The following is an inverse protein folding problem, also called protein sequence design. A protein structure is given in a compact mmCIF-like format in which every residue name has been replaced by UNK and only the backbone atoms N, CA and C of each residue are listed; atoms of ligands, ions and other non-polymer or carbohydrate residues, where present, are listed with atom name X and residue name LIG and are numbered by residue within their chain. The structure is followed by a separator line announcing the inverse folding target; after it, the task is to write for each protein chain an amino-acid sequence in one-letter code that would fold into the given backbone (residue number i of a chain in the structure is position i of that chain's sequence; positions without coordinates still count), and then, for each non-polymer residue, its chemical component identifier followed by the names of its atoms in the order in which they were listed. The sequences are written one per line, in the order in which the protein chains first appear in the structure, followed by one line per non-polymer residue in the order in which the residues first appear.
data_IF_116058079583
#
_entry.id   IF_116058079583
#
_cell.length_a   1.000
_cell.length_b   1.000
_cell.length_c   1.000
_cell.angle_alpha   90.00
_cell.angle_beta   90.00
_cell.angle_gamma   90.00
#
_symmetry.space_group_name_H-M   'P 1'
#
loop_
_entity.id
_entity.type
_entity.pdbx_description
1 polymer ?
#
# COMPACT_ATOMS: atom_id res chain seq x y z
N UNK A 1 -4.60 -3.03 2.79
CA UNK A 1 -4.71 -1.79 2.85
C UNK A 1 -3.61 -1.41 3.47
N UNK A 2 -2.94 0.03 2.71
CA UNK A 2 -1.68 0.35 3.45
C UNK A 2 -1.76 2.10 3.19
N UNK A 3 -1.46 2.71 4.42
CA UNK A 3 -1.42 4.63 4.11
C UNK A 3 -0.49 4.68 3.07
N UNK A 4 -0.20 6.14 2.97
CA UNK A 4 0.88 6.58 1.89
C UNK A 4 0.31 8.48 2.24
N UNK A 5 1.72 8.70 2.53
CA UNK A 5 1.51 10.33 2.37
C UNK A 5 1.38 10.70 0.83
N UNK A 6 0.43 10.83 0.61
CA UNK A 6 -0.47 11.93 -0.28
C UNK A 6 1.06 13.10 -0.76
N UNK A 7 0.78 13.69 -2.25
CA UNK A 7 1.48 14.52 -2.67
C UNK A 7 1.90 15.86 -2.04
N UNK A 8 0.65 15.85 -1.85
CA UNK A 8 0.79 17.37 -0.28
C UNK A 8 0.56 16.81 0.72
N UNK A 9 1.44 17.94 0.90
CA UNK A 9 2.21 18.03 2.50
C UNK A 9 0.91 17.95 3.31
N UNK A 10 1.25 16.96 4.61
CA UNK A 10 0.31 16.39 5.53
C UNK A 10 -0.72 15.97 5.37
N UNK A 11 -1.07 15.31 3.97
CA UNK A 11 -2.26 14.82 3.51
C UNK A 11 -1.75 12.99 3.27
N UNK A 12 -3.02 12.17 3.62
CA UNK A 12 -2.60 10.87 3.68
C UNK A 12 -3.72 10.15 2.90
N UNK A 13 -3.20 9.12 2.05
CA UNK A 13 -4.22 8.19 1.26
C UNK A 13 -4.14 6.94 2.02
N UNK A 14 -5.57 6.71 1.85
CA UNK A 14 -5.99 4.75 1.71
C UNK A 14 -5.23 4.07 0.51
N UNK A 15 -4.36 2.98 0.20
CA UNK A 15 -3.98 2.68 -0.75
C UNK A 15 -4.16 0.99 -0.91
N UNK A 16 -4.34 0.32 -1.68
CA UNK A 16 -3.64 -1.34 -2.08
C UNK A 16 -2.31 -1.27 -2.60
N UNK A 17 -1.84 -2.13 -2.55
CA UNK A 17 -0.25 -2.16 -2.64
C UNK A 17 -1.25 -3.88 -3.75
N UNK A 18 -0.59 -3.67 -5.20
CA UNK A 18 -1.06 -4.34 -6.32
C UNK A 18 -0.06 -4.89 -6.57
N UNK A 19 1.31 -4.81 -6.83
CA UNK A 19 2.88 -5.17 -6.89
C UNK A 19 3.80 -4.58 -6.33
N UNK A 20 5.09 -4.65 -6.07
CA UNK A 20 6.38 -4.53 -5.73
C UNK A 20 7.32 -4.60 -6.98
N UNK A 21 8.46 -3.14 -7.41
CA UNK A 21 9.04 -3.57 -7.84
C UNK A 21 10.86 -3.19 -7.53
N UNK A 22 11.78 -3.49 -7.83
CA UNK A 22 13.18 -3.46 -7.61
C UNK A 22 13.68 -2.02 -9.12
N UNK A 23 14.21 -0.74 -8.13
CA UNK A 23 14.51 0.08 -9.30
C UNK A 23 16.13 0.20 -8.85
N UNK A 24 16.89 -0.89 -9.95
CA UNK A 24 18.42 -0.69 -9.68
C UNK A 24 18.50 0.58 -10.11
N UNK A 25 19.83 1.23 -9.02
CA UNK A 25 20.27 2.86 -9.58
C UNK A 25 22.12 2.65 -8.99
N UNK A 26 22.76 3.42 -9.81
CA UNK A 26 23.98 3.28 -9.23
C UNK A 26 24.45 2.90 -7.65
N UNK A 27 23.83 3.50 -7.04
CA UNK A 27 23.85 3.90 -6.00
C UNK A 27 23.09 2.54 -4.54
N UNK A 28 22.67 1.93 -5.66
CA UNK A 28 22.17 0.57 -5.02
C UNK A 28 20.60 0.50 -5.16
N UNK A 29 20.04 -0.59 -5.02
CA UNK A 29 19.04 -0.97 -5.49
C UNK A 29 17.68 -0.92 -4.30
N UNK A 30 16.48 0.01 -4.87
CA UNK A 30 15.54 0.42 -3.81
C UNK A 30 14.55 -0.22 -3.94
N UNK A 31 13.49 -0.61 -3.52
CA UNK A 31 12.20 -1.44 -3.41
C UNK A 31 11.37 -0.31 -3.46
N UNK A 32 10.78 -0.40 -4.33
CA UNK A 32 9.12 0.66 -4.91
C UNK A 32 7.78 -0.56 -4.31
N UNK A 33 6.98 0.30 -4.24
CA UNK A 33 5.45 -0.54 -4.21
C UNK A 33 4.83 0.15 -5.05
N UNK A 34 3.74 -0.35 -6.06
CA UNK A 34 2.67 0.10 -6.65
C UNK A 34 1.84 0.27 -5.95
N UNK A 35 0.93 1.35 -5.73
CA UNK A 35 -0.26 1.74 -4.54
C UNK A 35 -0.61 2.17 -5.61
N UNK A 36 -2.46 1.42 -5.41
CA UNK A 36 -3.80 2.07 -5.94
C UNK A 36 -4.44 3.05 -5.19
N UNK A 37 -4.56 4.17 -5.16
CA UNK A 37 -5.37 4.86 -4.79
C UNK A 37 -6.68 5.21 -5.49
N UNK A 38 -8.41 4.37 -4.61
CA UNK A 38 -9.09 4.47 -5.17
C UNK A 38 -9.68 5.81 -4.94
N UNK A 39 -10.44 6.27 -5.96
CA UNK A 39 -11.52 7.95 -6.07
C UNK A 39 -12.95 7.21 -5.11
N UNK A 40 -13.72 7.76 -5.18
CA UNK A 40 -15.16 7.85 -4.68
C UNK A 40 -15.60 6.52 -5.60
N UNK A 41 -14.89 6.21 -6.63
CA UNK A 41 -15.43 5.57 -7.62
C UNK A 41 -14.30 3.96 -7.18
N UNK A 42 -14.58 2.71 -6.92
CA UNK A 42 -13.04 1.89 -6.63
C UNK A 42 -12.74 1.29 -7.92
N UNK A 43 -13.38 1.65 -9.30
CA UNK A 43 -12.91 1.25 -10.55
C UNK A 43 -11.83 2.48 -11.07
N UNK A 44 -11.92 3.89 -10.15
CA UNK A 44 -11.35 4.82 -11.34
C UNK A 44 -10.41 4.99 -9.55
N UNK A 45 -8.91 5.30 -10.20
CA UNK A 45 -7.90 5.40 -9.18
C UNK A 45 -6.58 6.05 -9.36
N UNK A 46 -5.76 6.54 -8.58
CA UNK A 46 -4.42 6.82 -9.15
C UNK A 46 -3.26 5.77 -8.71
N UNK A 47 -2.32 5.46 -9.73
CA UNK A 47 -1.34 4.66 -9.33
C UNK A 47 -0.04 5.81 -9.28
N UNK A 48 0.16 5.19 -7.68
CA UNK A 48 1.32 5.65 -7.38
C UNK A 48 2.80 4.97 -6.98
N UNK A 49 3.96 4.71 -7.28
CA UNK A 49 5.24 4.39 -6.76
C UNK A 49 5.75 5.05 -6.03
N UNK A 50 5.73 4.12 -4.84
CA UNK A 50 6.28 4.80 -3.76
C UNK A 50 7.01 4.05 -2.90
N UNK A 51 8.02 4.40 -2.56
CA UNK A 51 9.42 3.12 -2.18
C UNK A 51 9.27 2.81 -0.67
N UNK A 52 8.83 1.64 -0.86
CA UNK A 52 8.97 0.83 0.62
C UNK A 52 9.04 1.52 1.84
N UNK A 53 9.69 1.79 2.12
CA UNK A 53 10.04 2.90 3.23
C UNK A 53 9.19 3.59 3.72
N UNK A 54 8.55 4.29 3.07
CA UNK A 54 7.56 5.88 3.12
C UNK A 54 6.13 4.94 3.53
N UNK A 55 6.05 3.80 3.21
CA UNK A 55 4.64 3.01 3.48
C UNK A 55 4.17 2.62 4.75
N UNK A 56 2.97 2.94 5.14
CA UNK A 56 2.43 2.96 6.72
C UNK A 56 1.67 1.86 6.26
N UNK A 57 2.05 0.78 7.27
CA UNK A 57 1.11 -0.58 7.25
C UNK A 57 0.14 -0.42 8.48
N UNK A 58 -1.26 -0.37 8.26
CA UNK A 58 -2.17 0.13 9.53
C UNK A 58 -2.08 -1.33 10.41
N UNK A 59 -2.32 -1.70 11.47
CA UNK A 59 -2.75 -2.89 12.16
C UNK A 59 -4.18 -2.97 12.13
N UNK A 60 -4.90 -3.47 11.19
CA UNK A 60 -6.02 -4.17 11.41
C UNK A 60 -6.63 -5.20 10.93
N UNK A 61 -7.66 -5.90 11.37
CA UNK A 61 -8.05 -7.44 11.48
C UNK A 61 -8.29 -7.54 10.14
N UNK A 62 -8.81 -8.63 9.35
CA UNK A 62 -9.46 -8.80 8.31
C UNK A 62 -11.08 -7.90 8.48
N UNK A 63 -12.12 -7.90 9.41
CA UNK A 63 -12.78 -7.59 9.68
C UNK A 63 -13.04 -5.69 9.47
N UNK A 64 -12.05 -5.51 10.10
CA UNK A 64 -11.58 -3.65 9.94
C UNK A 64 -10.96 -3.46 8.56
N UNK A 65 -10.40 -3.94 7.83
CA UNK A 65 -9.80 -4.23 6.53
C UNK A 65 -11.08 -3.60 6.02
N UNK A 66 -12.22 -4.96 5.76
CA UNK A 66 -13.42 -4.54 5.85
C UNK A 66 -14.18 -3.35 5.35
N UNK A 67 -14.47 -3.09 7.05
CA UNK A 67 -14.73 -2.02 7.23
C UNK A 67 -14.15 -0.76 6.55
N UNK A 68 -12.55 -0.57 6.17
CA UNK A 68 -12.23 0.25 5.77
C UNK A 68 -13.03 0.65 3.84
N UNK A 69 -13.18 -0.80 3.45
CA UNK A 69 -13.45 -0.19 2.22
C UNK A 69 -14.87 0.11 2.22
N UNK A 70 -15.77 -0.25 3.12
CA UNK A 70 -16.62 0.73 3.38
C UNK A 70 -16.95 2.18 3.16
N UNK A 71 -15.69 3.16 3.75
CA UNK A 71 -15.22 4.14 3.97
C UNK A 71 -14.73 4.85 2.55
N UNK A 72 -14.21 3.64 1.57
CA UNK A 72 -13.77 4.44 -0.09
C UNK A 72 -15.15 4.44 -0.43
N UNK A 73 -16.41 3.28 -0.18
CA UNK A 73 -17.56 3.28 -0.98
C UNK A 73 -18.54 4.18 -0.51
N UNK A 74 -18.71 4.81 0.88
CA UNK A 74 -19.19 5.38 1.50
C UNK A 74 -19.22 7.35 1.32
N UNK A 75 -17.51 7.58 0.61
CA UNK A 75 -17.67 8.56 0.69
C UNK A 75 -16.79 9.20 1.99
N UNK A 76 -16.53 8.28 3.06
CA UNK A 76 -15.96 8.74 4.19
C UNK A 76 -16.50 8.25 5.43
N UNK A 77 -17.63 8.23 5.90
CA UNK A 77 -19.09 7.84 6.20
C UNK A 77 -18.27 7.23 7.90
N UNK A 78 -17.94 6.39 7.51
CA UNK A 78 -17.32 5.30 8.78
C UNK A 78 -16.34 4.90 8.81
N UNK A 79 -15.47 6.28 8.44
CA UNK A 79 -14.40 6.61 9.34
C UNK A 79 -13.57 6.54 10.61
N UNK A 80 -12.49 5.78 10.98
CA UNK A 80 -12.05 4.92 12.48
C UNK A 80 -11.48 6.20 13.14
N UNK A 81 -11.91 6.75 14.29
CA UNK A 81 -11.17 7.58 15.00
C UNK A 81 -9.87 7.13 15.15
N UNK A 82 -8.74 6.13 15.35
CA UNK A 82 -7.66 5.69 15.21
C UNK A 82 -7.10 4.78 14.75
N UNK A 83 -6.04 5.32 14.14
CA UNK A 83 -5.66 4.11 12.90
C UNK A 83 -3.76 3.70 13.92
N UNK A 84 -3.65 2.52 14.08
CA UNK A 84 -1.88 2.55 14.83
C UNK A 84 -1.23 1.60 13.41
N UNK A 85 0.09 1.89 13.35
CA UNK A 85 0.77 1.31 12.73
C UNK A 85 0.83 -0.26 12.69
N UNK A 86 1.02 -0.92 12.04
CA UNK A 86 1.42 -2.32 12.66
C UNK A 86 3.06 -2.52 12.39
N UNK A 87 3.57 -3.57 13.19
CA UNK A 87 4.69 -4.23 13.36
C UNK A 87 5.02 -4.91 12.10
N UNK A 88 6.23 -4.21 11.53
CA UNK A 88 6.91 -4.97 10.17
C UNK A 88 7.00 -6.45 10.28
N UNK A 89 5.69 -7.31 9.75
CA UNK A 89 5.88 -8.65 9.43
C UNK A 89 6.87 -8.63 8.55
N UNK A 90 8.24 -8.66 7.93
CA UNK A 90 8.74 -9.28 6.98
C UNK A 90 8.22 -10.03 5.97
N UNK A 91 7.23 -10.44 5.39
CA UNK A 91 6.59 -11.30 4.69
C UNK A 91 6.59 -10.92 2.85
N UNK A 92 7.62 -11.13 2.01
CA UNK A 92 7.64 -11.85 0.72
C UNK A 92 8.43 -11.42 0.06
N UNK A 93 9.52 -12.03 0.07
CA UNK A 93 11.04 -12.47 -1.18
C UNK A 93 10.63 -13.89 -0.87
N UNK A 94 9.89 -14.80 -1.05
CA UNK A 94 10.17 -15.52 -1.90
C UNK A 94 10.18 -15.69 -3.15
N UNK A 95 11.58 -15.21 -3.73
CA UNK A 95 11.96 -15.14 -5.13
C UNK A 95 11.85 -16.47 -5.60
N UNK A 96 10.79 -16.53 -6.13
CA UNK A 96 10.74 -17.93 -7.16
C UNK A 96 11.88 -17.82 -7.82
N UNK A 97 12.83 -18.79 -7.34
CA UNK A 97 14.35 -19.28 -8.01
C UNK A 97 13.83 -19.16 -9.55
N UNK A 98 14.36 -19.22 -10.61
CA UNK A 98 14.49 -18.84 -12.23
C UNK A 98 15.18 -20.88 -12.14
N UNK A 99 13.97 -21.64 -12.57
CA UNK A 99 14.00 -22.91 -13.29
C UNK A 99 15.09 -23.09 -13.50
N UNK A 100 16.35 -23.61 -13.55
CA UNK A 100 17.69 -23.86 -14.60
C UNK A 100 17.20 -24.82 -15.74
N UNK A 101 17.05 -24.05 -17.03
CA UNK A 101 17.16 -24.53 -18.18
C UNK A 101 18.38 -25.35 -18.29
N UNK A 102 18.28 -26.94 -18.49
CA UNK A 102 19.33 -27.55 -18.91
C UNK A 102 18.27 -28.86 -19.68
#
# INVERSE_FOLDING_TARGET
MVIISHPRVGEYAFGFITSSVILQKDDGDEEFCCVFVPTNHIYLGHIFLISSKDIIWPNLSICESIGMIKIIVSGGMTMPQRISPAERISRMGEAIPPSRMV
#
